data_IF_040833299919
#
_entry.id   IF_040833299919
#
_cell.length_a   1.000
_cell.length_b   1.000
_cell.length_c   1.000
_cell.angle_alpha   90.00
_cell.angle_beta   90.00
_cell.angle_gamma   90.00
#
_symmetry.space_group_name_H-M   'P 1'
#
loop_
_entity.id
_entity.type
_entity.pdbx_description
1 polymer ?
#
# COMPACT_ATOMS: atom_id res chain seq x y z
N UNK A 1 -2.72 -9.43 -9.48
CA UNK A 1 -3.87 -9.72 -8.47
C UNK A 1 -2.51 -9.58 -7.81
N UNK A 2 -2.87 -8.68 -6.89
CA UNK A 2 -2.17 -8.38 -5.86
C UNK A 2 -2.13 -8.90 -4.61
N UNK A 3 -0.92 -8.67 -3.86
CA UNK A 3 -0.52 -9.51 -2.38
C UNK A 3 0.17 -8.90 -1.63
N UNK A 4 0.48 -9.26 0.09
CA UNK A 4 1.17 -8.50 1.30
C UNK A 4 2.55 -8.11 0.30
N UNK A 5 2.94 -9.14 -0.17
CA UNK A 5 4.21 -9.55 -0.58
C UNK A 5 4.61 -8.31 -1.61
N UNK A 6 3.81 -7.71 -2.42
CA UNK A 6 3.69 -6.41 -3.66
C UNK A 6 3.77 -5.49 -2.66
N UNK A 7 3.15 -5.43 -1.56
CA UNK A 7 3.31 -3.78 -0.89
C UNK A 7 4.99 -4.02 0.03
N UNK A 8 5.69 -4.90 -0.06
CA UNK A 8 6.88 -4.99 0.36
C UNK A 8 7.49 -4.63 -0.72
N UNK A 9 7.44 -5.00 -1.68
CA UNK A 9 8.12 -4.67 -3.37
C UNK A 9 7.91 -3.20 -3.75
N UNK A 10 6.56 -2.12 -3.03
CA UNK A 10 6.58 -0.78 -2.91
C UNK A 10 6.90 -0.31 -1.98
N UNK A 11 7.24 -0.74 -1.26
CA UNK A 11 8.44 0.12 -0.24
C UNK A 11 9.41 -0.01 -0.66
N UNK A 12 10.32 -1.27 -1.18
CA UNK A 12 11.56 -0.92 -1.33
C UNK A 12 11.63 -0.60 -2.88
N UNK A 13 10.72 -0.37 -3.63
CA UNK A 13 10.80 0.87 -5.03
C UNK A 13 10.99 1.97 -4.31
N UNK A 14 10.11 2.34 -3.53
CA UNK A 14 10.41 3.84 -2.85
C UNK A 14 11.68 4.41 -2.60
N UNK A 15 11.90 3.34 -1.50
CA UNK A 15 13.27 3.47 -1.27
C UNK A 15 14.23 3.64 -2.32
N UNK A 16 14.56 2.84 -3.48
CA UNK A 16 15.31 2.22 -4.23
C UNK A 16 15.78 3.58 -4.83
N UNK A 17 14.61 4.57 -5.32
CA UNK A 17 14.29 5.57 -6.47
C UNK A 17 14.31 6.53 -5.84
N UNK A 18 14.28 7.04 -4.40
CA UNK A 18 14.55 8.16 -3.26
C UNK A 18 16.36 7.72 -3.47
N UNK A 19 17.20 6.65 -2.98
CA UNK A 19 18.33 6.56 -3.26
C UNK A 19 18.78 6.90 -4.17
N UNK A 20 18.23 6.07 -5.39
CA UNK A 20 19.11 6.56 -6.70
C UNK A 20 18.65 7.66 -7.30
N UNK A 21 17.99 8.48 -6.71
CA UNK A 21 17.21 9.80 -7.34
C UNK A 21 18.69 10.79 -6.30
N UNK A 22 19.54 9.94 -5.65
CA UNK A 22 20.37 11.19 -4.42
C UNK A 22 19.28 12.26 -3.63
N UNK A 23 18.08 11.94 -3.11
CA UNK A 23 17.17 12.49 -2.35
C UNK A 23 17.24 12.11 -0.76
N UNK A 24 18.09 10.63 -0.43
CA UNK A 24 18.29 10.16 0.17
C UNK A 24 19.94 9.50 0.80
N UNK A 25 20.54 9.38 1.82
CA UNK A 25 21.70 8.53 1.93
C UNK A 25 21.83 7.91 2.69
N UNK A 26 22.19 6.90 2.90
CA UNK A 26 22.50 5.87 4.29
C UNK A 26 23.25 4.59 3.47
N UNK A 27 23.88 3.61 4.57
CA UNK A 27 24.63 2.28 4.57
C UNK A 27 24.46 1.72 3.74
N UNK A 28 24.87 1.14 2.60
CA UNK A 28 24.07 -0.05 1.77
C UNK A 28 23.47 -1.45 2.32
N UNK A 29 24.26 -1.37 3.49
CA UNK A 29 23.96 -2.39 4.24
C UNK A 29 22.09 -2.77 4.86
N UNK A 30 21.84 -1.39 5.42
CA UNK A 30 20.72 -0.91 5.64
C UNK A 30 19.47 -0.90 4.85
N UNK A 31 19.92 -1.14 3.42
CA UNK A 31 18.78 -1.08 2.78
C UNK A 31 17.69 -1.99 3.34
N UNK A 32 17.58 -3.21 3.45
CA UNK A 32 17.15 -4.02 4.06
C UNK A 32 16.18 -4.04 5.11
N UNK A 33 16.60 -2.90 5.89
CA UNK A 33 16.37 -2.35 7.49
C UNK A 33 15.16 -1.25 6.97
N UNK A 34 15.71 -0.48 5.98
CA UNK A 34 15.02 0.45 6.21
C UNK A 34 13.63 0.30 4.99
N UNK A 35 13.93 -0.34 4.06
CA UNK A 35 12.64 -1.18 3.37
C UNK A 35 11.23 -1.60 4.27
N UNK A 36 12.02 -2.35 5.47
CA UNK A 36 11.18 -3.04 6.42
C UNK A 36 10.80 -2.05 7.31
N UNK A 37 11.26 -1.04 7.65
CA UNK A 37 10.99 -0.20 8.86
C UNK A 37 9.92 0.62 7.94
N UNK A 38 9.91 0.97 6.73
CA UNK A 38 8.97 1.93 5.62
C UNK A 38 7.87 0.69 5.49
N UNK A 39 7.62 -0.50 5.22
CA UNK A 39 6.97 -1.30 5.13
C UNK A 39 6.16 -1.80 6.18
N UNK A 40 6.34 -2.00 7.60
CA UNK A 40 6.40 -1.69 8.64
C UNK A 40 5.40 -0.62 8.87
N UNK A 41 5.39 0.87 8.81
CA UNK A 41 5.31 1.89 8.87
C UNK A 41 3.61 2.28 8.24
N UNK A 42 3.77 1.68 6.69
CA UNK A 42 2.64 1.81 5.96
C UNK A 42 2.06 0.92 5.34
N UNK A 43 2.14 -0.63 5.98
CA UNK A 43 1.59 -1.45 5.41
C UNK A 43 0.15 -1.92 5.92
N UNK A 44 -0.33 -1.49 7.11
CA UNK A 44 -1.28 -1.04 8.49
C UNK A 44 -2.54 -0.37 7.29
N UNK A 45 -1.91 0.33 6.38
CA UNK A 45 -3.13 1.62 5.78
C UNK A 45 -2.77 0.89 4.02
N UNK A 46 -2.42 0.13 3.66
CA UNK A 46 -2.80 -0.53 2.31
C UNK A 46 -3.35 -1.93 2.22
N UNK A 47 -4.36 -2.01 1.73
CA UNK A 47 -4.84 -3.08 1.35
C UNK A 47 -4.85 -3.55 0.08
N UNK A 48 -4.76 -5.22 -0.68
CA UNK A 48 -4.31 -5.79 -1.81
C UNK A 48 -5.76 -6.21 -2.35
N UNK A 49 -5.70 -6.98 -3.65
CA UNK A 49 -7.13 -7.88 -4.04
C UNK A 49 -7.02 -8.55 -2.95
N UNK A 50 -6.25 -9.83 -2.43
CA UNK A 50 -6.00 -10.83 -1.45
C UNK A 50 -6.94 -10.23 -0.11
N UNK A 51 -6.37 -9.25 0.34
CA UNK A 51 -7.26 -8.45 1.72
C UNK A 51 -8.41 -8.20 1.53
N UNK A 52 -8.87 -7.90 0.44
CA UNK A 52 -10.31 -7.15 -0.35
C UNK A 52 -10.99 -8.98 -0.43
N UNK A 53 -10.41 -9.93 -0.75
CA UNK A 53 -11.01 -10.78 -1.20
C UNK A 53 -11.45 -11.49 0.06
N UNK A 54 -10.35 -11.69 0.94
CA UNK A 54 -10.73 -12.26 2.05
C UNK A 54 -11.72 -11.44 3.06
N UNK A 55 -11.49 -9.78 3.15
CA UNK A 55 -12.82 -9.83 3.64
C UNK A 55 -13.97 -9.41 3.08
N UNK A 56 -13.79 -9.76 1.88
CA UNK A 56 -15.55 -10.02 1.21
C UNK A 56 -16.16 -11.48 1.62
N UNK A 57 -15.25 -12.55 1.92
CA UNK A 57 -15.66 -14.03 1.94
C UNK A 57 -15.91 -13.68 3.71
N UNK A 58 -15.80 -12.99 4.46
CA UNK A 58 -15.63 -12.70 5.71
C UNK A 58 -17.06 -12.25 6.09
N UNK A 59 -17.31 -10.84 5.35
CA UNK A 59 -18.30 -10.00 5.55
C UNK A 59 -19.54 -11.09 4.96
N UNK A 60 -19.35 -11.97 3.80
CA UNK A 60 -20.40 -12.90 3.51
C UNK A 60 -20.31 -14.03 3.98
N UNK A 61 -20.07 -14.42 4.88
CA UNK A 61 -19.98 -15.59 6.04
C UNK A 61 -20.90 -14.88 7.01
N UNK A 62 -20.50 -13.99 7.35
CA UNK A 62 -21.96 -13.31 8.75
C UNK A 62 -23.32 -12.27 7.79
N UNK A 63 -22.80 -12.48 6.57
CA UNK A 63 -24.34 -11.97 6.08
C UNK A 63 -25.02 -13.32 5.73
N UNK A 64 -24.69 -14.63 5.65
CA UNK A 64 -25.24 -15.78 5.23
C UNK A 64 -25.76 -16.36 6.33
N UNK A 65 -25.37 -16.21 7.44
CA UNK A 65 -25.88 -16.65 8.55
C UNK A 65 -26.93 -15.60 9.20
N UNK A 66 -27.65 -14.41 8.61
CA UNK A 66 -28.68 -13.61 8.67
C UNK A 66 -29.25 -13.59 7.08
N UNK A 67 -29.18 -14.10 6.13
CA UNK A 67 -29.67 -13.99 5.03
C UNK A 67 -30.01 -16.00 4.14
N UNK A 68 -30.50 -16.80 5.59
CA UNK A 68 -31.03 -17.72 4.93
C UNK A 68 -31.95 -17.92 3.92
N UNK A 69 -32.66 -16.76 3.22
CA UNK A 69 -33.69 -16.77 2.64
C UNK A 69 -33.68 -15.53 1.28
N UNK A 70 -32.41 -15.51 0.72
CA UNK A 70 -31.69 -15.43 -0.72
C UNK A 70 -31.33 -16.07 -1.85
N UNK A 71 -32.03 -16.17 -2.56
CA UNK A 71 -31.87 -17.10 -4.29
C UNK A 71 -30.82 -17.02 -4.66
N UNK A 72 -29.54 -16.03 -4.26
CA UNK A 72 -27.87 -15.73 -4.59
C UNK A 72 -27.21 -16.72 -4.93
N UNK A 73 -26.86 -17.23 -6.06
CA UNK A 73 -25.20 -17.94 -6.50
C UNK A 73 -24.52 -17.29 -5.63
N UNK A 74 -23.65 -18.32 -4.90
CA UNK A 74 -22.37 -17.70 -3.86
C UNK A 74 -21.78 -16.76 -4.88
N UNK A 75 -21.55 -17.07 -5.90
CA UNK A 75 -20.33 -16.17 -6.57
C UNK A 75 -21.30 -14.96 -7.07
N UNK A 76 -22.32 -15.09 -7.45
CA UNK A 76 -22.63 -13.74 -7.54
C UNK A 76 -22.50 -12.48 -6.12
N UNK A 77 -23.17 -13.21 -5.38
CA UNK A 77 -22.83 -12.66 -3.73
C UNK A 77 -21.56 -12.13 -3.80
N UNK A 78 -20.73 -13.03 -3.88
CA UNK A 78 -19.10 -12.79 -3.41
C UNK A 78 -19.13 -11.21 -4.37
N UNK A 79 -19.08 -11.53 -5.59
CA UNK A 79 -18.61 -10.49 -6.74
C UNK A 79 -19.70 -8.97 -6.28
N UNK A 80 -20.74 -8.98 -5.91
CA UNK A 80 -21.45 -8.22 -5.33
C UNK A 80 -20.69 -7.02 -4.00
N UNK A 81 -20.48 -8.28 -3.17
CA UNK A 81 -19.69 -7.28 -1.83
C UNK A 81 -18.64 -7.27 -2.00
N UNK A 82 -17.64 -7.90 -2.96
CA UNK A 82 -16.87 -7.46 -3.11
C UNK A 82 -16.56 -5.72 -3.88
N UNK A 83 -17.42 -5.43 -4.74
CA UNK A 83 -17.52 -4.03 -5.64
C UNK A 83 -18.22 -3.40 -4.50
N UNK A 84 -19.17 -3.84 -3.52
CA UNK A 84 -19.52 -2.93 -2.45
C UNK A 84 -18.30 -2.38 -1.87
N UNK A 85 -17.25 -3.45 -1.29
CA UNK A 85 -15.97 -3.04 -0.43
C UNK A 85 -15.14 -2.25 -1.57
N UNK A 86 -15.08 -2.31 -2.29
CA UNK A 86 -14.22 -1.50 -3.46
C UNK A 86 -14.54 -0.36 -3.46
N UNK A 87 -16.06 -0.03 -3.53
CA UNK A 87 -16.98 1.44 -3.74
C UNK A 87 -16.65 2.72 -2.70
N UNK A 88 -15.74 1.82 -1.58
CA UNK A 88 -15.53 2.32 -0.59
C UNK A 88 -14.02 3.54 -0.29
N UNK A 89 -13.18 3.01 -1.32
CA UNK A 89 -12.15 3.56 -1.76
C UNK A 89 -12.30 4.05 -2.73
N UNK A 90 -13.08 4.73 -3.24
CA UNK A 90 -13.28 6.03 -4.66
C UNK A 90 -11.85 5.68 -4.83
N UNK A 91 -11.14 7.13 -5.20
CA UNK A 91 -9.97 7.19 -6.20
C UNK A 91 -9.08 6.72 -5.13
N UNK A 92 -8.35 6.71 -3.90
CA UNK A 92 -7.86 5.35 -3.48
C UNK A 92 -7.71 4.28 -3.87
N UNK A 93 -7.95 3.84 -5.21
CA UNK A 93 -7.50 2.85 -5.22
C UNK A 93 -6.50 2.74 -6.73
N UNK A 94 -5.29 2.02 -6.11
CA UNK A 94 -3.87 2.69 -7.57
C UNK A 94 -3.34 0.98 -7.86
N UNK A 95 -3.12 0.65 -8.86
CA UNK A 95 -2.74 -0.76 -9.35
C UNK A 95 -3.10 -1.77 -8.72
N UNK A 96 -4.61 -2.15 -7.87
CA UNK A 96 -4.25 -2.80 -7.07
C UNK A 96 -4.28 -2.64 -5.33
N UNK A 97 -3.42 -1.72 -5.16
CA UNK A 97 -3.55 -1.48 -4.02
C UNK A 97 -4.95 -0.34 -3.29
N UNK A 98 -5.38 -0.69 -2.57
CA UNK A 98 -6.43 0.36 -1.84
C UNK A 98 -5.82 0.83 -0.17
N UNK A 99 -5.80 2.39 -0.37
CA UNK A 99 -5.09 3.16 0.22
C UNK A 99 -6.40 3.67 1.63
N UNK A 100 -6.31 3.13 2.57
CA UNK A 100 -7.13 3.60 3.97
C UNK A 100 -7.17 4.85 4.59
N UNK A 101 -5.95 5.65 4.15
CA UNK A 101 -5.87 7.43 3.92
C UNK A 101 -4.92 7.56 2.89
N UNK A 102 -5.56 9.24 2.42
CA UNK A 102 -4.69 9.70 1.35
C UNK A 102 -3.83 9.41 1.09
N UNK A 103 -3.17 9.17 -0.11
CA UNK A 103 -1.22 9.16 -0.42
C UNK A 103 -1.19 10.11 0.14
N UNK A 104 -1.10 11.40 0.24
CA UNK A 104 -0.23 12.42 1.11
C UNK A 104 -0.19 12.32 1.99
N UNK A 105 -0.89 11.79 3.01
CA UNK A 105 -1.29 11.50 4.63
C UNK A 105 -0.12 9.94 4.64
N UNK A 106 0.28 9.18 3.60
CA UNK A 106 0.54 8.19 3.38
C UNK A 106 2.25 8.42 3.15
N UNK A 107 2.19 9.10 2.20
CA UNK A 107 3.89 10.14 1.88
C UNK A 107 4.35 10.64 3.08
N UNK A 108 3.40 11.75 3.77
CA UNK A 108 4.00 12.24 5.07
C UNK A 108 4.57 11.40 5.95
N UNK A 109 4.11 10.79 6.14
CA UNK A 109 4.15 9.20 7.40
C UNK A 109 5.89 8.35 6.93
N UNK A 110 6.15 8.55 5.30
CA UNK A 110 7.70 7.77 5.00
C UNK A 110 8.51 9.55 5.31
N UNK A 111 7.65 10.37 4.75
CA UNK A 111 8.65 11.49 4.99
C UNK A 111 9.47 12.05 6.68
N UNK A 112 8.17 11.86 7.32
CA UNK A 112 8.41 11.67 9.01
C UNK A 112 9.35 10.82 9.49
N UNK A 113 9.24 9.71 8.82
CA UNK A 113 10.01 8.17 9.08
C UNK A 113 12.02 9.04 8.59
N UNK A 114 11.85 9.32 7.15
CA UNK A 114 13.25 9.78 6.97
C UNK A 114 13.85 10.65 7.25
N UNK A 115 13.40 11.86 8.20
CA UNK A 115 13.49 12.75 8.74
C UNK A 115 14.30 12.76 10.02
N UNK A 116 13.61 11.35 10.42
CA UNK A 116 13.88 11.10 11.80
C UNK A 116 14.75 9.75 12.46
N UNK A 117 15.12 8.87 11.25
CA UNK A 117 15.09 7.53 11.82
C UNK A 117 16.93 7.54 11.21
N UNK A 118 17.24 6.86 12.64
CA UNK A 118 18.82 6.57 12.56
C UNK A 118 19.77 5.95 11.41
N UNK A 119 19.07 5.02 10.96
CA UNK A 119 19.18 4.46 9.86
C UNK A 119 19.58 5.28 8.54
N UNK A 120 18.95 6.71 8.41
CA UNK A 120 19.28 7.31 7.40
C UNK A 120 20.22 8.29 7.73
N UNK A 121 21.70 8.98 6.84
CA UNK A 121 22.90 9.66 7.49
C UNK A 121 22.26 10.70 6.47
N UNK A 122 21.42 10.90 5.36
CA UNK A 122 21.62 12.42 4.48
C UNK A 122 19.92 12.29 4.75
N UNK A 123 19.13 13.72 4.83
CA UNK A 123 18.41 13.96 3.06
C UNK A 123 18.49 15.33 2.84
N UNK A 124 18.31 14.99 1.60
CA UNK A 124 19.02 15.92 0.62
C UNK A 124 17.74 17.14 0.61
N UNK A 125 16.29 16.93 0.16
CA UNK A 125 15.18 17.18 -0.51
C UNK A 125 14.54 17.85 0.61
N UNK A 126 13.42 18.86 -0.01
CA UNK A 126 12.16 19.10 1.08
C UNK A 126 11.24 18.44 1.49
N UNK A 127 10.89 18.51 2.55
CA UNK A 127 9.52 17.45 2.78
C UNK A 127 8.34 17.81 1.84
N UNK A 128 8.07 18.64 1.19
CA UNK A 128 7.15 18.84 0.01
C UNK A 128 7.50 18.10 -1.31
N UNK A 129 9.29 18.10 -1.62
CA UNK A 129 9.35 17.33 -2.71
C UNK A 129 9.82 16.08 -2.25
N UNK A 130 9.56 15.20 -1.41
CA UNK A 130 9.70 14.05 -0.97
C UNK A 130 8.65 13.53 -1.09
N UNK A 131 7.72 14.57 -0.50
CA UNK A 131 6.21 13.90 -0.88
C UNK A 131 5.66 13.84 -2.11
N UNK A 132 5.78 14.76 -3.13
CA UNK A 132 5.65 14.54 -4.26
C UNK A 132 6.74 13.55 -5.30
N UNK A 133 7.61 13.39 -4.69
CA UNK A 133 8.19 12.19 -5.17
C UNK A 133 8.18 10.80 -4.81
N UNK A 134 7.30 10.19 -3.94
CA UNK A 134 7.36 9.44 -2.97
C UNK A 134 5.55 9.43 -3.61
N UNK A 135 4.73 10.22 -3.84
CA UNK A 135 3.38 9.99 -4.63
C UNK A 135 3.72 9.79 -6.02
N UNK A 136 4.59 10.00 -6.76
CA UNK A 136 4.99 10.06 -8.17
C UNK A 136 5.86 8.26 -8.57
N UNK A 137 5.64 7.74 -7.68
CA UNK A 137 6.90 6.77 -7.28
C UNK A 137 5.42 5.67 -7.18
N UNK A 138 4.22 5.82 -6.25
CA UNK A 138 3.19 5.11 -6.03
C UNK A 138 2.60 5.28 -7.04
N UNK A 139 2.10 6.26 -7.32
CA UNK A 139 1.52 5.77 -8.74
C UNK A 139 2.26 5.41 -10.13
N UNK A 140 3.33 5.28 -10.19
CA UNK A 140 3.99 4.57 -11.26
C UNK A 140 4.41 3.27 -11.08
N UNK A 141 4.27 3.07 -9.97
CA UNK A 141 4.36 1.65 -9.44
C UNK A 141 3.43 0.82 -9.97
N UNK A 142 4.01 -0.40 -10.94
CA UNK A 142 3.34 -1.36 -11.49
C UNK A 142 3.77 -2.81 -10.85
N UNK A 143 2.78 -3.75 -10.35
CA UNK A 143 3.23 -4.66 -9.37
C UNK A 143 3.79 -5.78 -10.40
N UNK A 144 3.13 -5.91 -11.84
CA UNK A 144 4.05 -6.78 -12.27
C UNK A 144 5.16 -6.44 -12.94
N UNK A 145 5.64 -5.36 -13.25
CA UNK A 145 7.27 -5.32 -13.87
C UNK A 145 7.63 -5.04 -12.30
N UNK A 146 7.55 -5.10 -11.39
CA UNK A 146 8.90 -4.92 -10.17
C UNK A 146 9.21 -6.31 -9.76
N UNK A 147 10.62 -6.11 -10.38
CA UNK A 147 11.30 -7.03 -9.98
C UNK A 147 12.31 -6.84 -8.54
#
# INVERSE_FOLDING_TARGET
MTRKENVKVLCKSIVTRLENNKSIAFPPRLRSVVGDEVYGLISPYIMTDEDLREKALVKMGQSMEKLAETNFTESEAFKTVKKMIREGFGDDELNGFYFLKPLKSISGMIVSYLMRSHSIDEVYETDEDLEKMIVEIVKTFNPEHAH
#
